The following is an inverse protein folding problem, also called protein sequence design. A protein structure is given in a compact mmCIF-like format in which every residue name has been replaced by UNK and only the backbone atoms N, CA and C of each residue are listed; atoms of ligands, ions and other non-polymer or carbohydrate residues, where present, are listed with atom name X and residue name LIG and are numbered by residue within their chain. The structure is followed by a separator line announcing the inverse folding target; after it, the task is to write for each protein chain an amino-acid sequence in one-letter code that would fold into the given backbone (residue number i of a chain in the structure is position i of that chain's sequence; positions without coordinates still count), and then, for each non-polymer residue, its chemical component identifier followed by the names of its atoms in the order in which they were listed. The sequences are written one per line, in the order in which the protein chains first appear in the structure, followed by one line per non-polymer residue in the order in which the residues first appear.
data_IF_864847321055
#
_entry.id   IF_864847321055
#
_cell.length_a   1.000
_cell.length_b   1.000
_cell.length_c   1.000
_cell.angle_alpha   90.00
_cell.angle_beta   90.00
_cell.angle_gamma   90.00
#
_symmetry.space_group_name_H-M   'P 1'
#
loop_
_entity.id
_entity.type
_entity.pdbx_description
1 polymer ?
#
# COMPACT_ATOMS: atom_id res chain seq x y z
N UNK A 1 -6.06 -12.38 29.39
CA UNK A 1 -6.25 -13.92 29.14
C UNK A 1 -7.33 -14.06 28.11
N UNK A 2 -6.66 -14.68 27.35
CA UNK A 2 -7.27 -15.30 26.35
C UNK A 2 -9.03 -15.66 25.59
N UNK A 3 -8.90 -14.28 24.57
CA UNK A 3 -10.37 -14.52 24.03
C UNK A 3 -9.94 -15.34 22.96
N UNK A 4 -10.21 -16.50 23.41
CA UNK A 4 -10.32 -17.75 22.32
C UNK A 4 -10.69 -17.06 20.69
N UNK A 5 -9.52 -17.39 19.86
CA UNK A 5 -9.90 -17.54 18.26
C UNK A 5 -10.90 -17.50 17.59
N UNK A 6 -12.52 -17.96 18.31
CA UNK A 6 -13.58 -18.92 18.18
C UNK A 6 -14.51 -17.55 17.58
N UNK A 7 -15.01 -16.29 17.67
CA UNK A 7 -16.01 -15.78 17.16
C UNK A 7 -15.96 -14.91 15.97
N UNK A 8 -15.73 -15.37 14.88
CA UNK A 8 -15.62 -14.27 13.84
C UNK A 8 -17.42 -14.73 13.57
N UNK A 9 -17.82 -13.42 13.71
CA UNK A 9 -19.23 -13.12 13.03
C UNK A 9 -19.00 -12.95 11.53
N UNK A 10 -19.40 -13.37 10.95
CA UNK A 10 -19.38 -13.71 9.47
C UNK A 10 -20.94 -12.83 8.84
N UNK A 11 -20.80 -11.91 8.47
CA UNK A 11 -22.77 -11.36 8.25
C UNK A 11 -22.02 -12.34 6.30
N UNK A 12 -23.11 -13.48 6.54
CA UNK A 12 -23.58 -13.64 5.09
C UNK A 12 -24.61 -13.39 4.56
N UNK A 13 -24.96 -13.38 3.03
CA UNK A 13 -26.22 -12.98 2.49
C UNK A 13 -25.96 -13.79 1.30
N UNK A 14 -26.92 -14.68 1.00
CA UNK A 14 -27.20 -15.21 -0.09
C UNK A 14 -27.92 -13.83 -0.97
N UNK A 15 -27.42 -13.95 -2.31
CA UNK A 15 -28.00 -13.45 -3.52
C UNK A 15 -29.54 -13.04 -3.41
N UNK A 16 -30.31 -14.15 -3.12
CA UNK A 16 -31.34 -13.31 -3.33
C UNK A 16 -31.43 -12.76 -2.01
N UNK A 17 -31.00 -12.85 -0.71
CA UNK A 17 -31.25 -12.03 0.54
C UNK A 17 -30.92 -10.51 0.21
N UNK A 18 -29.62 -10.61 -0.53
CA UNK A 18 -29.03 -9.38 -0.99
C UNK A 18 -29.98 -8.56 -1.62
N UNK A 19 -30.80 -8.99 -3.05
CA UNK A 19 -31.70 -8.71 -3.49
C UNK A 19 -32.80 -7.76 -2.83
N UNK A 20 -33.61 -8.63 -1.78
CA UNK A 20 -34.28 -8.48 -0.45
C UNK A 20 -33.80 -7.05 0.10
N UNK A 21 -32.25 -7.51 1.07
CA UNK A 21 -31.82 -6.31 1.95
C UNK A 21 -31.65 -5.06 1.19
N UNK A 22 -31.25 -4.76 -0.50
CA UNK A 22 -30.88 -3.80 -1.23
C UNK A 22 -32.68 -3.31 -1.51
N UNK A 23 -33.66 -4.03 -1.67
CA UNK A 23 -34.76 -3.67 -2.13
C UNK A 23 -36.14 -2.92 -0.44
N UNK A 24 -35.59 -3.92 0.40
CA UNK A 24 -36.07 -3.08 1.87
C UNK A 24 -35.21 -2.29 2.95
N UNK A 25 -34.12 -2.29 2.42
CA UNK A 25 -33.21 -1.66 2.75
C UNK A 25 -33.09 -2.21 4.74
N UNK A 26 -33.02 -3.36 4.31
CA UNK A 26 -33.08 -4.59 5.40
C UNK A 26 -31.72 -4.98 5.54
N UNK A 27 -30.64 -4.86 6.48
CA UNK A 27 -29.58 -5.60 6.59
C UNK A 27 -29.45 -7.01 7.54
N UNK A 28 -29.40 -7.86 7.32
CA UNK A 28 -30.08 -9.02 7.91
C UNK A 28 -28.39 -9.69 8.93
N UNK A 29 -28.36 -9.71 9.61
CA UNK A 29 -27.41 -9.86 10.81
C UNK A 29 -27.58 -11.38 11.00
N UNK A 30 -26.36 -12.53 10.81
CA UNK A 30 -26.42 -13.80 10.97
C UNK A 30 -25.21 -14.09 12.31
N UNK A 31 -25.88 -14.38 12.94
CA UNK A 31 -24.91 -15.06 13.98
C UNK A 31 -24.68 -16.25 14.03
N UNK A 32 -23.60 -16.49 13.71
CA UNK A 32 -23.01 -18.10 13.31
C UNK A 32 -21.87 -18.41 14.38
N UNK A 33 -21.60 -19.45 15.44
CA UNK A 33 -20.86 -20.00 16.15
C UNK A 33 -19.88 -20.80 15.57
N UNK A 34 -18.82 -20.60 15.67
CA UNK A 34 -17.53 -21.59 14.74
C UNK A 34 -17.59 -22.63 15.90
N UNK A 35 -17.26 -23.90 16.06
CA UNK A 35 -16.39 -25.10 17.09
C UNK A 35 -15.66 -25.96 15.97
N UNK A 36 -14.62 -26.21 17.03
CA UNK A 36 -13.89 -27.01 16.16
C UNK A 36 -14.59 -28.40 15.66
N UNK A 37 -14.26 -29.18 14.30
CA UNK A 37 -14.88 -29.66 13.53
C UNK A 37 -14.12 -31.10 14.67
N UNK A 38 -15.62 -32.00 15.07
CA UNK A 38 -15.08 -32.84 15.91
C UNK A 38 -14.44 -34.48 15.31
N UNK A 39 -15.26 -34.61 13.83
CA UNK A 39 -14.62 -35.28 12.99
C UNK A 39 -13.45 -35.32 12.45
N UNK A 40 -12.92 -34.37 12.38
CA UNK A 40 -10.96 -34.31 12.25
C UNK A 40 -10.20 -33.63 13.32
N UNK A 41 -10.86 -33.31 14.22
CA UNK A 41 -10.06 -32.14 15.16
C UNK A 41 -9.95 -31.26 14.80
N UNK A 42 -10.58 -30.23 13.99
CA UNK A 42 -9.82 -29.19 13.41
C UNK A 42 -8.59 -29.16 12.29
N UNK A 43 -8.30 -30.46 12.31
CA UNK A 43 -7.08 -30.37 11.10
C UNK A 43 -7.54 -30.41 9.61
N UNK A 44 -9.51 -30.22 9.01
CA UNK A 44 -9.64 -30.22 8.24
C UNK A 44 -9.76 -31.07 7.00
N UNK A 45 -8.90 -32.26 7.77
CA UNK A 45 -8.51 -33.68 6.92
C UNK A 45 -8.70 -34.79 7.71
N UNK A 46 -8.88 -35.71 6.98
CA UNK A 46 -9.23 -37.35 7.58
C UNK A 46 -8.42 -38.00 7.41
N UNK A 47 -8.12 -39.68 8.21
CA UNK A 47 -7.48 -40.31 7.39
C UNK A 47 -8.33 -41.56 6.55
N UNK A 48 -7.63 -41.58 5.14
CA UNK A 48 -8.54 -42.66 4.40
C UNK A 48 -7.81 -44.22 4.60
N UNK A 49 -8.94 -44.91 5.28
CA UNK A 49 -8.88 -46.34 5.23
C UNK A 49 -9.02 -46.99 3.72
N UNK A 50 -8.16 -47.71 3.18
CA UNK A 50 -8.15 -48.14 1.98
C UNK A 50 -9.27 -49.61 2.31
N UNK A 51 -9.64 -50.27 1.12
CA UNK A 51 -10.67 -51.32 1.07
C UNK A 51 -10.00 -52.87 1.72
N UNK A 52 -8.51 -52.80 1.52
CA UNK A 52 -7.86 -53.87 2.12
C UNK A 52 -7.18 -53.56 4.10
N UNK A 53 -7.71 -52.57 4.47
CA UNK A 53 -7.75 -52.40 5.39
C UNK A 53 -6.49 -51.54 5.96
N UNK A 54 -6.07 -50.71 5.01
CA UNK A 54 -4.32 -50.24 5.27
C UNK A 54 -4.98 -48.85 5.61
N UNK A 55 -4.31 -47.76 5.74
CA UNK A 55 -4.27 -46.27 6.31
C UNK A 55 -3.49 -45.91 5.30
N UNK A 56 -4.04 -44.99 4.25
CA UNK A 56 -3.77 -44.83 3.33
C UNK A 56 -2.62 -43.16 3.79
N UNK A 57 -1.20 -43.00 2.71
CA UNK A 57 -0.60 -41.89 3.66
C UNK A 57 -1.28 -41.11 3.16
N UNK A 58 -2.19 -40.68 2.05
CA UNK A 58 -2.38 -39.48 1.49
C UNK A 58 -4.15 -39.40 2.38
N UNK A 59 -4.24 -38.08 2.93
CA UNK A 59 -5.21 -37.64 3.79
C UNK A 59 -6.46 -37.19 2.50
N UNK A 60 -7.77 -38.16 2.89
CA UNK A 60 -8.72 -36.86 2.59
C UNK A 60 -9.58 -36.00 3.05
N UNK A 61 -10.06 -34.52 2.11
CA UNK A 61 -10.78 -33.88 2.75
C UNK A 61 -11.88 -34.10 3.50
N UNK A 62 -11.94 -33.75 5.11
CA UNK A 62 -13.07 -34.19 5.65
C UNK A 62 -14.53 -33.37 5.42
N UNK A 63 -15.43 -33.97 4.71
CA UNK A 63 -16.84 -33.97 4.13
C UNK A 63 -17.16 -32.97 5.28
N UNK A 64 -17.34 -33.24 6.81
CA UNK A 64 -17.86 -32.77 7.72
C UNK A 64 -17.44 -31.10 7.59
N UNK A 65 -16.69 -30.90 7.39
CA UNK A 65 -16.51 -29.21 7.61
C UNK A 65 -15.64 -28.27 6.27
N UNK A 66 -15.81 -29.50 4.99
CA UNK A 66 -15.34 -29.25 3.84
C UNK A 66 -14.10 -28.78 3.62
N UNK A 67 -12.72 -29.29 4.77
CA UNK A 67 -11.77 -29.09 4.73
C UNK A 67 -11.61 -27.66 5.57
N UNK A 68 -12.30 -27.12 6.22
CA UNK A 68 -11.99 -26.10 7.21
C UNK A 68 -11.65 -26.06 8.70
N UNK A 69 -11.47 -27.21 8.80
CA UNK A 69 -10.98 -27.22 10.20
C UNK A 69 -12.70 -26.93 11.15
N UNK A 70 -13.54 -26.94 11.13
CA UNK A 70 -14.15 -25.70 12.08
C UNK A 70 -16.11 -26.41 11.31
N UNK A 71 -16.54 -26.29 12.15
CA UNK A 71 -18.15 -26.73 11.70
C UNK A 71 -18.54 -25.40 11.92
N UNK A 72 -20.14 -24.98 11.46
CA UNK A 72 -20.68 -23.53 11.90
C UNK A 72 -22.14 -23.78 11.98
N UNK A 73 -22.34 -23.07 13.20
CA UNK A 73 -24.10 -23.17 13.29
C UNK A 73 -24.65 -22.01 13.65
N UNK A 74 -25.92 -21.79 13.02
CA UNK A 74 -26.49 -20.37 12.53
C UNK A 74 -27.38 -20.29 14.15
N UNK A 75 -27.03 -19.13 14.67
CA UNK A 75 -27.88 -19.76 16.48
C UNK A 75 -28.78 -18.11 16.30
N UNK A 76 -28.94 -17.84 15.55
CA UNK A 76 -30.15 -16.64 15.41
C UNK A 76 -29.95 -15.76 14.09
N UNK A 77 -30.96 -14.61 13.80
CA UNK A 77 -30.76 -13.44 13.15
C UNK A 77 -31.23 -12.73 13.88
N UNK A 78 -30.33 -11.06 13.99
CA UNK A 78 -30.25 -9.70 14.71
C UNK A 78 -30.88 -9.33 13.70
N UNK A 79 -31.87 -8.03 13.72
CA UNK A 79 -32.07 -6.76 12.58
C UNK A 79 -30.82 -5.92 12.76
N UNK A 80 -29.82 -5.91 11.64
CA UNK A 80 -29.09 -5.00 11.20
C UNK A 80 -29.53 -3.74 11.32
N UNK A 81 -28.91 -2.57 10.89
CA UNK A 81 -29.17 -1.12 10.95
C UNK A 81 -29.46 -0.51 9.94
N UNK A 82 -30.10 -1.56 9.20
CA UNK A 82 -30.48 -0.95 7.95
C UNK A 82 -29.68 0.06 7.46
N UNK A 83 -27.94 -0.49 6.72
CA UNK A 83 -26.82 0.14 6.78
C UNK A 83 -26.92 -0.60 4.65
N UNK A 84 -27.63 0.38 4.06
CA UNK A 84 -27.66 -0.14 2.27
C UNK A 84 -25.99 0.33 1.81
N UNK A 85 -25.38 -0.53 0.74
CA UNK A 85 -24.78 -0.02 -0.34
C UNK A 85 -25.30 1.32 -1.05
N UNK A 86 -23.62 1.91 -1.36
CA UNK A 86 -24.28 3.39 -1.97
C UNK A 86 -24.26 2.53 -3.77
N UNK A 87 -23.78 1.35 -4.26
CA UNK A 87 -23.51 0.96 -5.47
C UNK A 87 -23.26 -0.63 -5.55
N UNK A 88 -23.41 -0.93 -6.90
CA UNK A 88 -23.13 -2.55 -6.85
C UNK A 88 -21.34 -2.57 -6.34
N UNK A 89 -20.81 -1.42 -6.63
CA UNK A 89 -19.14 -1.43 -6.22
C UNK A 89 -19.05 -1.70 -4.81
N UNK A 90 -20.06 -1.73 -3.79
CA UNK A 90 -19.87 -1.73 -2.16
C UNK A 90 -20.07 -3.45 -2.30
N UNK A 91 -20.63 -3.87 -2.83
CA UNK A 91 -20.93 -5.63 -2.79
C UNK A 91 -20.02 -6.12 -3.17
N UNK A 92 -19.19 -6.75 -2.10
CA UNK A 92 -18.29 -8.01 -2.18
C UNK A 92 -19.02 -9.63 -2.62
N UNK A 93 -18.48 -10.17 -3.08
CA UNK A 93 -19.12 -11.73 -3.21
C UNK A 93 -19.45 -12.28 -1.74
N UNK A 94 -21.16 -12.48 -1.66
CA UNK A 94 -21.70 -12.74 -0.50
C UNK A 94 -21.47 -11.83 0.65
N UNK A 95 -21.86 -10.15 0.49
CA UNK A 95 -22.18 -9.01 0.88
C UNK A 95 -21.28 -8.45 0.83
N UNK A 96 -21.69 -6.85 1.38
CA UNK A 96 -21.19 -5.91 1.54
C UNK A 96 -19.76 -5.24 1.68
N UNK A 97 -18.74 -4.78 1.15
CA UNK A 97 -17.50 -3.83 1.58
C UNK A 97 -17.58 -3.65 3.16
N UNK A 98 -16.94 -3.77 4.15
CA UNK A 98 -16.62 -3.35 5.42
C UNK A 98 -15.80 -2.64 5.57
N UNK A 99 -14.64 -2.73 4.68
CA UNK A 99 -13.55 -1.70 4.66
C UNK A 99 -13.53 0.15 5.23
N UNK A 100 -12.51 0.30 5.74
CA UNK A 100 -12.64 1.13 5.88
C UNK A 100 -13.03 2.67 5.03
N UNK A 101 -12.58 2.96 4.37
CA UNK A 101 -13.05 3.82 3.19
C UNK A 101 -14.67 3.98 2.98
N UNK A 102 -14.77 2.35 2.71
CA UNK A 102 -16.52 2.14 2.35
C UNK A 102 -17.34 2.81 3.68
N UNK A 103 -16.90 2.40 4.90
CA UNK A 103 -17.74 2.34 6.31
C UNK A 103 -17.73 4.19 6.78
N UNK A 104 -16.49 5.02 6.42
CA UNK A 104 -16.17 6.48 6.83
C UNK A 104 -17.24 7.19 5.62
N UNK A 105 -17.19 6.60 4.58
CA UNK A 105 -18.27 7.86 3.73
C UNK A 105 -19.76 7.62 3.96
N UNK A 106 -20.42 6.46 4.65
CA UNK A 106 -21.32 6.33 5.23
C UNK A 106 -21.79 6.91 6.48
N UNK A 107 -20.47 7.62 7.36
CA UNK A 107 -20.71 8.00 8.35
C UNK A 107 -21.61 9.26 8.85
N UNK A 108 -21.68 9.79 7.44
CA UNK A 108 -22.35 11.07 7.95
C UNK A 108 -23.59 11.18 7.19
N UNK A 109 -24.56 9.64 6.72
CA UNK A 109 -25.85 9.05 6.74
C UNK A 109 -26.51 8.64 7.89
N UNK A 110 -25.43 8.03 8.73
CA UNK A 110 -25.97 7.11 9.58
C UNK A 110 -26.05 8.46 11.14
N UNK A 111 -26.84 7.55 12.03
CA UNK A 111 -27.36 8.27 13.29
C UNK A 111 -27.19 7.16 14.75
N UNK A 112 -27.56 7.92 15.72
CA UNK A 112 -27.94 7.15 17.00
C UNK A 112 -26.95 5.30 16.70
N UNK A 113 -27.33 4.72 17.23
CA UNK A 113 -26.65 3.57 17.46
C UNK A 113 -26.17 2.69 16.02
N UNK A 114 -26.27 2.72 14.80
CA UNK A 114 -26.11 2.81 13.81
C UNK A 114 -24.25 3.21 13.51
N UNK A 115 -24.38 4.46 13.90
CA UNK A 115 -23.21 5.51 13.74
C UNK A 115 -22.46 5.10 14.50
N UNK A 116 -22.92 5.19 16.07
CA UNK A 116 -21.89 4.85 17.12
C UNK A 116 -21.65 3.35 16.97
N UNK A 117 -22.23 2.15 16.54
CA UNK A 117 -21.44 0.95 16.35
C UNK A 117 -20.50 1.28 14.45
N UNK A 118 -20.61 1.89 13.74
CA UNK A 118 -19.85 1.96 12.28
C UNK A 118 -18.39 2.46 13.13
N UNK A 119 -18.46 3.93 13.73
CA UNK A 119 -17.27 4.73 14.39
C UNK A 119 -16.48 3.51 15.62
N UNK A 120 -17.10 2.71 16.14
CA UNK A 120 -16.51 1.90 17.43
C UNK A 120 -16.12 0.46 16.45
N UNK A 121 -16.47 0.05 15.36
CA UNK A 121 -15.85 -1.11 14.44
C UNK A 121 -14.69 -0.54 13.68
N UNK A 122 -14.87 0.87 13.10
CA UNK A 122 -13.44 0.74 12.21
C UNK A 122 -12.53 1.46 13.22
N UNK A 123 -12.62 1.82 14.57
CA UNK A 123 -11.59 2.13 15.83
C UNK A 123 -11.65 0.66 15.86
N UNK A 124 -11.84 -0.32 16.40
CA UNK A 124 -11.44 -1.67 16.33
C UNK A 124 -10.95 -2.00 15.75
N UNK A 125 -10.99 -2.26 14.01
CA UNK A 125 -10.59 -2.65 13.04
C UNK A 125 -9.15 -2.36 12.97
N UNK A 126 -8.95 -1.06 12.86
CA UNK A 126 -7.54 -0.18 12.87
C UNK A 126 -6.65 -0.56 14.33
N UNK A 127 -7.22 -0.87 15.62
CA UNK A 127 -6.22 -1.52 16.64
C UNK A 127 -6.38 -2.78 16.64
N UNK A 128 -6.82 -3.24 15.70
CA UNK A 128 -6.67 -4.58 15.71
C UNK A 128 -5.80 -5.19 14.46
N UNK A 129 -5.43 -4.67 13.14
CA UNK A 129 -4.86 -4.64 12.53
C UNK A 129 -3.70 -4.24 13.07
N UNK A 130 -3.12 -2.94 13.95
CA UNK A 130 -2.19 -2.57 14.67
C UNK A 130 -1.72 -3.86 15.23
N UNK A 131 -2.23 -4.04 16.01
CA UNK A 131 -1.66 -5.01 17.18
C UNK A 131 -1.45 -6.11 16.34
N UNK A 132 -2.44 -6.91 15.37
CA UNK A 132 -1.59 -8.41 15.00
C UNK A 132 -0.29 -8.47 13.82
N UNK A 133 -0.45 -6.90 13.14
CA UNK A 133 0.37 -7.08 11.99
C UNK A 133 1.47 -6.37 12.52
N UNK A 134 1.63 -5.23 13.28
CA UNK A 134 3.20 -4.54 13.82
C UNK A 134 3.25 -5.09 15.01
N UNK A 135 2.76 -4.78 16.82
CA UNK A 135 2.67 -5.78 17.85
C UNK A 135 3.57 -6.84 17.68
N UNK A 136 1.98 -7.75 17.37
CA UNK A 136 2.29 -9.21 17.59
C UNK A 136 3.16 -10.04 16.44
N UNK A 137 3.57 -9.43 15.40
CA UNK A 137 4.11 -9.35 14.09
C UNK A 137 5.83 -9.08 14.50
N UNK A 138 6.03 -8.31 15.31
CA UNK A 138 7.25 -7.88 15.64
C UNK A 138 8.12 -9.10 16.45
N UNK A 139 6.74 -9.19 17.86
CA UNK A 139 7.38 -10.13 18.73
C UNK A 139 7.72 -11.61 17.92
N UNK A 140 6.59 -11.54 17.61
CA UNK A 140 7.11 -13.09 16.69
C UNK A 140 8.42 -13.34 15.44
N UNK A 141 8.61 -12.12 15.40
CA UNK A 141 10.19 -12.43 14.62
C UNK A 141 11.31 -11.07 15.37
N UNK A 142 11.27 -11.19 16.29
CA UNK A 142 12.58 -10.63 17.55
C UNK A 142 13.82 -11.92 17.54
N UNK A 143 14.49 -11.97 17.29
CA UNK A 143 15.70 -12.75 16.92
C UNK A 143 16.12 -12.61 18.67
N UNK A 144 17.02 -13.56 19.10
CA UNK A 144 17.39 -13.99 20.46
C UNK A 144 18.21 -12.20 21.40
N UNK A 145 18.93 -11.74 20.29
CA UNK A 145 19.63 -10.16 20.51
C UNK A 145 18.53 -9.43 19.91
N UNK A 146 16.89 -9.22 20.10
CA UNK A 146 16.31 -7.79 20.06
C UNK A 146 16.19 -7.78 18.31
N UNK A 147 16.98 -8.24 17.88
CA UNK A 147 16.69 -7.75 15.79
C UNK A 147 15.60 -8.15 15.30
N UNK A 148 15.10 -7.55 14.49
CA UNK A 148 14.14 -8.15 13.41
C UNK A 148 14.65 -7.90 11.49
N UNK A 149 14.83 -9.16 11.33
CA UNK A 149 14.91 -9.09 9.76
C UNK A 149 14.22 -9.13 8.63
N UNK A 150 13.56 -8.06 8.52
CA UNK A 150 12.64 -8.38 7.42
C UNK A 150 12.47 -8.96 6.02
N UNK A 151 11.98 -9.80 5.79
CA UNK A 151 12.44 -10.22 4.55
C UNK A 151 11.89 -9.29 3.23
N UNK A 152 12.74 -8.78 2.76
CA UNK A 152 12.39 -7.53 1.04
C UNK A 152 12.56 -8.82 -0.68
N UNK A 153 11.65 -8.72 -0.58
CA UNK A 153 10.91 -9.85 -2.01
C UNK A 153 11.12 -8.84 -3.42
N UNK A 154 11.90 -8.98 -3.99
CA UNK A 154 11.59 -8.19 -5.37
C UNK A 154 10.92 -9.31 -6.33
N UNK A 155 10.75 -8.74 -7.60
CA UNK A 155 9.32 -9.05 -8.27
C UNK A 155 8.02 -9.62 -7.74
N UNK A 156 7.73 -9.25 -6.80
CA UNK A 156 6.20 -9.65 -6.39
C UNK A 156 5.44 -8.59 -6.46
N UNK A 157 5.73 -7.51 -6.73
CA UNK A 157 4.33 -5.93 -7.00
C UNK A 157 4.61 -6.37 -8.20
N UNK A 158 3.16 -5.83 -9.09
CA UNK A 158 2.98 -5.71 -10.28
C UNK A 158 4.04 -4.76 -11.00
N UNK A 159 4.42 -3.78 -10.27
CA UNK A 159 5.26 -2.13 -10.35
C UNK A 159 6.25 -2.19 -10.19
N UNK A 160 7.01 -3.58 -9.80
CA UNK A 160 8.57 -4.19 -9.87
C UNK A 160 9.09 -3.47 -8.06
N UNK A 161 8.13 -2.51 -7.25
CA UNK A 161 8.28 -1.95 -6.38
C UNK A 161 9.11 -3.19 -5.01
N UNK A 162 9.69 -2.78 -4.17
CA UNK A 162 9.51 -3.94 -2.80
C UNK A 162 8.61 -4.51 -2.41
N UNK A 163 8.84 -5.45 -1.62
CA UNK A 163 7.79 -5.56 -0.71
C UNK A 163 8.35 -6.24 0.46
N UNK A 164 7.93 -5.95 1.49
CA UNK A 164 8.29 -6.27 2.59
C UNK A 164 7.67 -7.35 3.38
N UNK A 165 8.02 -8.52 4.45
CA UNK A 165 7.04 -9.09 5.08
C UNK A 165 7.97 -9.91 6.24
N UNK A 166 7.41 -10.22 6.99
CA UNK A 166 7.85 -11.31 8.85
C UNK A 166 9.00 -10.05 9.15
N UNK A 167 8.31 -8.94 9.61
CA UNK A 167 7.01 -8.61 9.60
C UNK A 167 7.72 -7.28 8.07
N UNK A 168 5.97 -6.79 7.81
CA UNK A 168 6.02 -5.74 6.84
C UNK A 168 7.07 -4.50 7.20
N UNK A 169 7.54 -3.71 7.39
CA UNK A 169 8.31 -2.61 7.50
C UNK A 169 7.80 -1.41 6.84
N UNK A 170 7.91 -1.80 5.47
CA UNK A 170 7.33 -0.57 4.70
C UNK A 170 5.85 -0.12 4.80
N UNK A 171 5.07 -0.75 5.57
CA UNK A 171 4.05 -0.49 5.45
C UNK A 171 3.66 0.00 7.26
N UNK A 172 4.40 0.41 7.96
CA UNK A 172 4.63 0.85 9.17
C UNK A 172 4.03 2.14 9.36
N UNK A 173 3.04 2.18 10.54
CA UNK A 173 2.34 3.67 10.26
C UNK A 173 3.22 4.71 10.88
N UNK A 174 2.95 6.03 9.62
CA UNK A 174 4.11 7.32 10.33
C UNK A 174 3.59 8.07 11.27
N UNK A 175 1.76 7.93 11.49
CA UNK A 175 1.43 8.97 12.69
C UNK A 175 1.47 8.77 14.05
N UNK A 176 1.06 10.22 14.53
CA UNK A 176 0.86 9.95 16.01
C UNK A 176 -0.18 8.97 16.77
N UNK A 177 -1.09 8.36 16.15
CA UNK A 177 -2.12 7.47 17.25
C UNK A 177 -1.50 6.10 17.16
N UNK A 178 -0.51 5.90 16.33
CA UNK A 178 0.24 4.26 16.57
C UNK A 178 1.85 4.94 16.57
N UNK A 179 2.41 4.25 17.23
CA UNK A 179 4.16 5.40 18.04
C UNK A 179 4.48 3.89 17.44
N UNK A 180 4.34 2.96 16.57
CA UNK A 180 4.86 1.70 16.31
C UNK A 180 6.51 1.77 15.99
N UNK A 181 6.79 3.21 14.97
CA UNK A 181 8.11 3.53 14.49
C UNK A 181 9.17 3.49 15.78
N UNK A 182 8.37 4.19 17.38
CA UNK A 182 9.47 4.69 18.25
C UNK A 182 10.30 3.51 18.74
N UNK A 183 10.12 2.11 18.61
CA UNK A 183 10.76 0.55 18.84
C UNK A 183 11.89 0.34 18.06
N UNK A 184 12.03 1.18 16.80
CA UNK A 184 12.81 1.13 15.76
C UNK A 184 13.94 1.59 16.70
N UNK A 185 15.01 1.51 17.20
CA UNK A 185 16.22 2.58 17.66
C UNK A 185 17.86 2.03 16.92
N UNK A 186 19.05 2.59 16.97
CA UNK A 186 19.68 1.91 16.55
C UNK A 186 20.46 1.04 17.31
N UNK A 187 21.52 0.13 17.16
CA UNK A 187 22.01 -0.83 17.57
C UNK A 187 22.91 -0.52 18.83
N UNK A 188 23.96 0.90 18.25
CA UNK A 188 24.48 1.65 18.73
C UNK A 188 24.36 2.39 20.03
N UNK A 189 24.75 2.26 20.89
CA UNK A 189 24.96 3.22 22.24
C UNK A 189 24.45 4.68 21.64
N UNK A 190 23.99 5.13 21.78
CA UNK A 190 23.93 6.68 21.33
C UNK A 190 24.05 7.03 19.59
N UNK A 191 23.54 6.27 18.80
CA UNK A 191 23.75 6.01 17.67
C UNK A 191 22.47 6.50 16.87
N UNK A 192 22.20 6.82 15.69
CA UNK A 192 21.19 7.46 14.79
C UNK A 192 20.71 6.39 14.08
N UNK A 193 19.21 6.93 13.48
CA UNK A 193 18.07 6.18 12.56
C UNK A 193 18.18 7.61 11.89
N UNK A 194 18.70 7.11 10.39
CA UNK A 194 18.63 8.70 9.35
C UNK A 194 17.23 8.21 8.12
N UNK A 195 16.69 8.63 7.91
CA UNK A 195 15.73 8.53 7.12
C UNK A 195 16.07 9.90 5.68
N UNK A 196 16.55 9.42 4.53
CA UNK A 196 16.70 9.95 3.48
C UNK A 196 15.15 9.69 2.40
N UNK A 197 14.91 10.69 2.16
CA UNK A 197 13.44 10.45 1.06
C UNK A 197 12.94 11.28 -0.07
N UNK A 198 12.69 10.95 -0.69
CA UNK A 198 12.59 12.10 -2.35
C UNK A 198 11.41 12.87 -2.55
N UNK A 199 10.82 13.82 -2.04
CA UNK A 199 10.26 15.03 -2.06
C UNK A 199 9.67 14.52 -3.53
N UNK A 200 7.78 14.47 -3.92
CA UNK A 200 6.97 13.97 -4.62
C UNK A 200 7.85 13.44 -6.11
N UNK A 201 8.34 12.29 -5.89
CA UNK A 201 9.39 11.03 -6.89
C UNK A 201 8.40 11.07 -8.22
N UNK A 202 7.43 10.67 -7.76
CA UNK A 202 6.09 10.15 -8.76
C UNK A 202 5.68 11.11 -9.53
N UNK A 203 5.73 12.31 -8.84
CA UNK A 203 5.04 13.43 -9.53
C UNK A 203 5.96 14.23 -10.72
N UNK A 204 7.87 14.22 -10.47
CA UNK A 204 8.70 13.94 -11.21
C UNK A 204 9.22 13.17 -12.02
N UNK A 205 8.87 12.13 -12.03
CA UNK A 205 8.53 10.54 -12.98
C UNK A 205 8.06 10.87 -13.61
N UNK A 206 6.53 11.49 -13.34
CA UNK A 206 5.72 11.43 -14.51
C UNK A 206 6.06 12.96 -15.36
N UNK A 207 6.33 13.80 -14.58
CA UNK A 207 6.86 14.90 -15.74
C UNK A 207 7.63 14.22 -17.28
N UNK A 208 8.82 13.65 -16.18
CA UNK A 208 9.54 13.36 -16.95
C UNK A 208 9.51 11.98 -18.35
N UNK A 209 9.08 11.16 -17.69
CA UNK A 209 8.22 10.14 -18.99
C UNK A 209 6.84 10.82 -19.89
N UNK A 210 6.45 11.69 -19.15
CA UNK A 210 5.50 12.34 -20.47
C UNK A 210 6.21 14.01 -20.98
N UNK A 211 7.20 14.51 -20.55
CA UNK A 211 8.07 15.45 -21.16
C UNK A 211 7.24 16.68 -21.32
N UNK A 212 6.48 16.85 -19.67
CA UNK A 212 5.31 17.72 -19.35
C UNK A 212 6.21 18.93 -19.14
N UNK A 213 6.46 19.83 -19.86
CA UNK A 213 7.31 21.39 -19.66
C UNK A 213 6.95 22.18 -18.13
N UNK A 214 5.33 22.24 -17.93
CA UNK A 214 4.48 23.02 -17.25
C UNK A 214 5.45 22.09 -15.56
N UNK A 215 5.15 20.73 -15.47
CA UNK A 215 5.92 19.88 -14.74
C UNK A 215 7.27 20.46 -14.28
N UNK A 216 7.86 20.48 -15.36
CA UNK A 216 9.57 20.85 -14.97
C UNK A 216 9.26 22.39 -14.16
N UNK A 217 8.59 23.24 -15.09
CA UNK A 217 8.56 24.73 -14.34
C UNK A 217 7.72 24.51 -13.34
N UNK A 218 7.30 23.69 -12.98
CA UNK A 218 6.38 23.95 -10.91
C UNK A 218 7.10 23.23 -10.09
N UNK A 219 8.28 22.23 -10.63
CA UNK A 219 9.04 21.43 -10.18
C UNK A 219 9.82 22.40 -9.85
N UNK A 220 10.90 23.10 -10.53
CA UNK A 220 11.68 24.27 -10.30
C UNK A 220 11.69 25.05 -9.79
N UNK A 221 10.57 25.62 -9.84
CA UNK A 221 9.68 26.88 -8.81
C UNK A 221 9.66 26.30 -7.51
N UNK A 222 9.95 25.27 -7.05
CA UNK A 222 9.55 24.43 -5.61
C UNK A 222 7.81 24.80 -5.75
N UNK A 223 6.69 24.86 -6.51
CA UNK A 223 5.49 24.75 -6.66
C UNK A 223 5.10 23.50 -5.45
N UNK A 224 4.48 24.16 -4.04
CA UNK A 224 3.49 22.86 -3.71
C UNK A 224 2.04 22.55 -4.24
N UNK A 225 2.05 21.32 -5.43
CA UNK A 225 1.24 20.85 -5.65
C UNK A 225 0.44 20.05 -4.75
N UNK A 226 0.22 19.52 -3.41
CA UNK A 226 -0.73 19.94 -2.36
C UNK A 226 -1.72 21.00 -1.95
N UNK A 227 -0.54 22.13 -1.93
CA UNK A 227 -1.41 23.33 -1.83
C UNK A 227 -2.34 23.72 -2.91
N UNK A 228 -1.79 23.97 -4.22
CA UNK A 228 -2.17 23.81 -5.45
C UNK A 228 -3.74 22.94 -5.18
N UNK A 229 -3.70 21.47 -5.29
CA UNK A 229 -5.23 20.75 -5.06
C UNK A 229 -5.96 21.41 -3.39
N UNK A 230 -5.00 21.53 -2.64
CA UNK A 230 -6.43 22.37 -1.72
C UNK A 230 -6.98 23.49 -1.85
N UNK A 231 -6.59 24.58 -2.83
CA UNK A 231 -7.54 25.64 -2.78
C UNK A 231 -8.16 25.49 -3.76
N UNK A 232 -8.06 24.49 -4.51
CA UNK A 232 -9.45 24.38 -6.01
C UNK A 232 -10.08 22.98 -5.21
N UNK A 233 -10.16 21.72 -4.37
CA UNK A 233 -11.28 21.22 -3.78
C UNK A 233 -11.86 22.19 -2.36
N UNK A 234 -11.10 22.83 -1.73
CA UNK A 234 -11.50 23.69 -0.61
C UNK A 234 -11.50 22.86 0.07
N UNK A 235 -9.97 22.43 0.52
CA UNK A 235 -9.68 21.33 1.86
C UNK A 235 -8.36 21.74 2.57
N UNK A 236 -7.92 20.73 3.92
CA UNK A 236 -6.50 21.84 4.09
C UNK A 236 -5.66 20.68 3.10
N UNK A 237 -4.37 20.99 3.23
CA UNK A 237 -3.15 20.99 2.73
C UNK A 237 -3.54 19.20 2.67
N UNK A 238 -3.53 18.66 4.26
CA UNK A 238 -3.40 17.53 4.72
C UNK A 238 -4.33 16.66 3.69
N UNK A 239 -5.51 17.04 3.82
CA UNK A 239 -6.67 16.24 2.89
C UNK A 239 -6.11 16.23 1.35
N UNK A 240 -5.51 17.72 1.44
CA UNK A 240 -5.41 17.04 -0.83
C UNK A 240 -4.57 16.27 -0.84
N UNK A 241 -3.35 16.12 -0.21
CA UNK A 241 -2.74 14.60 -0.34
C UNK A 241 -2.82 13.60 -0.85
N UNK A 242 -4.61 13.04 -0.57
CA UNK A 242 -5.37 11.96 -0.44
C UNK A 242 -5.57 12.22 -2.28
N UNK A 243 -5.87 13.08 -3.11
CA UNK A 243 -6.22 13.42 -3.78
C UNK A 243 -5.30 14.14 -5.20
N UNK A 244 -4.11 14.43 -4.48
CA UNK A 244 -3.31 15.22 -5.59
C UNK A 244 -2.82 14.66 -6.54
N UNK A 245 -2.31 13.08 -6.24
CA UNK A 245 -1.44 12.43 -7.55
C UNK A 245 -2.71 11.33 -7.78
N UNK A 246 -3.96 11.46 -7.44
CA UNK A 246 -5.12 10.69 -8.02
C UNK A 246 -5.03 11.24 -10.02
N UNK A 247 -4.90 12.01 -10.30
CA UNK A 247 -5.20 12.10 -11.69
C UNK A 247 -3.79 11.17 -12.44
N UNK A 248 -2.62 11.48 -11.62
CA UNK A 248 -1.19 10.78 -12.59
C UNK A 248 -1.57 9.01 -12.54
N UNK A 249 -2.58 8.38 -11.75
CA UNK A 249 -3.14 7.62 -12.17
C UNK A 249 -4.28 6.89 -13.07
N UNK A 250 -4.67 8.42 -13.30
CA UNK A 250 -6.26 8.41 -14.65
C UNK A 250 -7.28 8.20 -13.61
N UNK A 251 -7.17 8.66 -12.36
CA UNK A 251 -8.14 8.65 -11.48
C UNK A 251 -9.06 10.00 -11.93
N UNK A 252 -10.28 9.62 -12.09
CA UNK A 252 -11.00 10.72 -12.36
C UNK A 252 -12.65 11.31 -11.92
N UNK A 253 -12.58 10.17 -10.78
CA UNK A 253 -13.90 9.97 -9.81
C UNK A 253 -13.65 10.67 -8.69
N UNK A 254 -14.68 11.26 -7.57
CA UNK A 254 -15.22 11.67 -6.99
C UNK A 254 -16.36 12.70 -6.10
N UNK A 255 -16.04 13.29 -5.84
CA UNK A 255 -17.10 14.62 -5.65
C UNK A 255 -17.19 15.76 -6.75
N UNK A 256 -17.75 16.44 -6.86
CA UNK A 256 -17.72 17.60 -7.73
C UNK A 256 -16.77 18.17 -7.54
N UNK A 257 -16.46 18.54 -6.47
CA UNK A 257 -14.86 19.60 -6.25
C UNK A 257 -13.46 19.31 -6.54
N UNK A 258 -13.94 17.38 -6.40
CA UNK A 258 -12.40 17.10 -6.38
C UNK A 258 -12.73 16.54 -8.14
N UNK A 259 -13.56 16.78 -9.09
CA UNK A 259 -14.06 16.38 -10.26
C UNK A 259 -13.29 17.63 -10.99
N UNK A 260 -13.43 19.08 -10.24
CA UNK A 260 -12.95 19.94 -10.59
C UNK A 260 -11.44 20.46 -10.76
N UNK A 261 -10.77 19.85 -9.59
CA UNK A 261 -9.77 19.67 -9.72
C UNK A 261 -9.00 18.82 -10.48
N UNK A 262 -9.49 17.44 -10.70
CA UNK A 262 -8.54 16.68 -11.74
C UNK A 262 -9.06 17.20 -13.16
N UNK A 263 -9.97 18.02 -13.49
CA UNK A 263 -10.25 18.49 -14.68
C UNK A 263 -8.85 19.80 -14.60
N UNK A 264 -8.43 20.55 -13.92
CA UNK A 264 -7.32 21.60 -13.38
C UNK A 264 -6.41 21.18 -13.66
N UNK A 265 -6.38 19.91 -13.50
CA UNK A 265 -4.79 18.82 -13.35
C UNK A 265 -4.67 18.73 -14.64
N UNK A 266 -5.65 18.46 -15.38
CA UNK A 266 -5.65 17.87 -16.78
C UNK A 266 -5.21 18.82 -17.90
N UNK A 267 -5.71 19.67 -17.52
CA UNK A 267 -5.73 21.52 -18.05
C UNK A 267 -3.88 21.98 -17.78
N UNK A 268 -3.52 22.05 -17.16
CA UNK A 268 -2.08 22.49 -16.50
C UNK A 268 -1.20 21.52 -17.21
N UNK A 269 -1.60 20.19 -16.99
CA UNK A 269 -0.51 19.34 -17.10
C UNK A 269 -0.78 18.52 -18.42
N UNK A 270 -1.08 19.22 -19.46
CA UNK A 270 -1.86 18.56 -20.74
C UNK A 270 -0.86 17.78 -20.84
N UNK A 271 0.44 17.73 -21.29
CA UNK A 271 1.39 16.38 -21.61
C UNK A 271 0.75 15.09 -21.42
N UNK A 272 1.26 15.31 -19.64
CA UNK A 272 0.58 14.37 -18.73
C UNK A 272 -0.56 13.69 -18.88
N UNK A 273 -1.84 14.12 -19.32
CA UNK A 273 -2.90 13.27 -19.92
C UNK A 273 -2.77 13.07 -21.16
N UNK A 274 -2.17 13.54 -22.56
CA UNK A 274 -1.79 13.07 -23.63
C UNK A 274 -1.33 11.97 -23.93
N UNK A 275 0.33 12.02 -22.69
CA UNK A 275 0.94 10.70 -22.47
C UNK A 275 0.28 9.73 -21.84
N UNK A 276 -1.29 9.75 -21.25
CA UNK A 276 -1.45 8.38 -20.49
C UNK A 276 -2.56 8.13 -21.70
N UNK A 277 -2.99 8.79 -22.48
CA UNK A 277 -3.77 8.22 -23.77
C UNK A 277 -2.82 7.74 -25.02
N UNK A 278 -1.45 8.00 -24.74
CA UNK A 278 -0.66 7.42 -25.69
C UNK A 278 -0.50 5.91 -24.96
N UNK A 279 0.38 5.91 -23.13
CA UNK A 279 -0.07 4.62 -22.90
C UNK A 279 -0.96 4.01 -22.89
N UNK A 280 -2.42 4.51 -23.27
CA UNK A 280 -3.64 3.21 -23.29
C UNK A 280 -3.61 2.66 -24.80
N UNK A 281 -2.91 3.31 -25.84
CA UNK A 281 -2.68 3.38 -26.86
C UNK A 281 -2.23 2.28 -26.97
N UNK A 282 -0.91 2.30 -26.86
CA UNK A 282 0.26 1.09 -26.38
C UNK A 282 -0.44 -0.19 -26.20
N UNK A 283 -0.53 -0.05 -24.74
CA UNK A 283 -1.25 -1.44 -24.00
C UNK A 283 -2.04 -1.98 -24.92
N UNK A 284 -3.13 -1.74 -25.76
CA UNK A 284 -4.05 -1.99 -26.32
C UNK A 284 -3.48 -2.70 -27.26
N UNK A 285 -2.71 -1.87 -28.51
CA UNK A 285 -2.09 -3.09 -29.58
C UNK A 285 -0.59 -3.80 -29.37
N UNK A 286 -0.05 -3.27 -28.87
CA UNK A 286 1.22 -4.13 -28.45
C UNK A 286 0.88 -4.76 -27.10
N UNK A 287 0.03 -4.61 -26.60
CA UNK A 287 -0.22 -5.62 -24.88
C UNK A 287 0.94 -5.42 -23.82
N UNK A 288 1.55 -4.53 -24.27
CA UNK A 288 2.64 -4.22 -23.16
C UNK A 288 2.90 -2.74 -23.60
N UNK A 289 3.73 -2.07 -22.18
CA UNK A 289 3.91 -1.15 -22.05
C UNK A 289 5.91 -0.88 -22.26
N UNK A 290 6.95 -0.15 -22.31
CA UNK A 290 7.95 -0.20 -22.18
C UNK A 290 8.36 0.94 -21.97
N UNK A 291 9.55 1.01 -20.57
CA UNK A 291 9.99 2.06 -19.88
C UNK A 291 11.28 2.60 -20.58
N UNK A 292 11.90 3.77 -20.48
CA UNK A 292 13.27 4.02 -21.06
C UNK A 292 14.08 3.01 -20.66
N UNK A 293 14.22 2.42 -19.75
CA UNK A 293 14.82 1.48 -18.31
C UNK A 293 15.04 0.11 -19.31
N UNK A 294 13.95 0.28 -20.25
CA UNK A 294 13.80 -1.44 -20.92
C UNK A 294 12.87 -2.28 -20.00
N UNK A 295 12.32 -1.19 -19.04
CA UNK A 295 11.39 -2.36 -18.42
C UNK A 295 10.19 -2.47 -18.86
N UNK A 296 9.39 -3.68 -18.90
CA UNK A 296 7.97 -3.79 -19.47
C UNK A 296 7.39 -4.37 -18.90
N UNK A 297 5.94 -4.00 -18.89
CA UNK A 297 4.41 -3.94 -18.21
C UNK A 297 3.57 -4.88 -19.16
N UNK A 298 3.00 -5.57 -18.86
CA UNK A 298 2.42 -6.66 -19.85
C UNK A 298 1.16 -7.06 -19.48
N UNK A 299 -0.08 -6.34 -20.81
CA UNK A 299 -1.36 -5.73 -20.37
C UNK A 299 -2.03 -7.26 -21.70
N UNK A 300 -1.58 -8.25 -21.31
CA UNK A 300 -2.43 -9.59 -22.77
C UNK A 300 -4.42 -9.17 -22.55
N UNK A 301 -4.59 -8.96 -21.65
CA UNK A 301 -5.81 -9.08 -21.92
C UNK A 301 -6.88 -7.59 -21.93
N UNK A 302 -5.68 -6.21 -22.30
CA UNK A 302 -6.31 -4.94 -22.22
C UNK A 302 -7.20 -4.63 -24.01
N UNK A 303 -8.26 -4.35 -23.74
CA UNK A 303 -8.99 -4.02 -24.75
C UNK A 303 -9.39 -2.63 -24.88
N UNK A 304 -10.33 -1.80 -25.66
CA UNK A 304 -10.97 -0.75 -25.50
C UNK A 304 -12.41 -0.80 -24.78
N UNK A 305 -12.85 -0.35 -23.81
CA UNK A 305 -14.26 -0.12 -23.32
C UNK A 305 -15.05 0.68 -24.26
N UNK A 306 -16.40 0.54 -24.13
CA UNK A 306 -17.19 1.41 -24.95
C UNK A 306 -17.18 3.34 -24.82
N UNK A 307 -16.51 3.16 -23.51
CA UNK A 307 -16.62 4.73 -23.04
C UNK A 307 -15.05 5.25 -23.86
N UNK A 308 -14.48 4.38 -24.75
CA UNK A 308 -13.03 4.96 -25.11
C UNK A 308 -11.38 4.98 -24.63
N UNK A 309 -12.02 4.43 -23.34
CA UNK A 309 -10.76 3.94 -22.39
C UNK A 309 -10.25 2.64 -22.08
N UNK A 310 -9.02 2.59 -21.76
CA UNK A 310 -8.57 0.72 -21.44
C UNK A 310 -9.15 0.24 -20.64
N UNK A 311 -9.64 -1.11 -20.69
CA UNK A 311 -9.91 -1.68 -19.22
C UNK A 311 -9.22 -2.18 -18.20
N UNK A 312 -8.05 -1.37 -18.26
CA UNK A 312 -7.16 -0.96 -17.16
C UNK A 312 -6.47 -0.42 -17.01
N UNK A 313 -6.89 1.18 -17.29
CA UNK A 313 -6.37 2.13 -17.88
C UNK A 313 -5.66 2.34 -16.69
N UNK A 314 -6.25 2.69 -15.20
CA UNK A 314 -5.47 2.84 -13.95
C UNK A 314 -4.31 2.08 -13.82
N UNK A 315 -3.91 0.43 -13.95
CA UNK A 315 -2.81 -0.04 -14.09
C UNK A 315 -1.78 0.74 -15.19
N UNK A 316 -2.09 0.84 -16.32
CA UNK A 316 -1.30 1.57 -17.25
C UNK A 316 -0.81 2.61 -16.80
N UNK A 317 -1.57 3.54 -16.65
CA UNK A 317 -1.26 4.79 -16.22
C UNK A 317 -0.15 5.06 -15.05
N UNK A 318 -0.29 3.55 -13.35
CA UNK A 318 0.06 4.27 -12.65
C UNK A 318 1.35 3.19 -12.62
N UNK A 319 1.50 2.20 -13.55
CA UNK A 319 2.85 1.37 -13.66
C UNK A 319 3.98 1.71 -13.84
N UNK A 320 4.01 2.58 -15.18
CA UNK A 320 5.33 3.12 -15.72
C UNK A 320 6.05 4.17 -14.85
N UNK A 321 5.25 5.13 -13.74
CA UNK A 321 5.24 5.78 -12.81
C UNK A 321 6.23 5.32 -11.80
N UNK A 322 5.26 4.54 -10.94
CA UNK A 322 5.70 3.71 -9.48
C UNK A 322 7.19 3.08 -10.20
N UNK A 323 7.07 2.30 -11.38
CA UNK A 323 8.00 1.36 -11.43
C UNK A 323 9.77 2.18 -12.17
N UNK A 324 9.32 3.13 -12.64
CA UNK A 324 10.36 4.11 -13.04
C UNK A 324 10.81 4.65 -11.33
N UNK A 325 9.78 5.23 -11.17
CA UNK A 325 10.45 5.90 -9.59
C UNK A 325 11.16 4.38 -8.58
N UNK A 326 10.19 3.82 -8.25
CA UNK A 326 10.83 3.16 -7.14
C UNK A 326 11.36 1.32 -7.30
N UNK A 327 11.64 1.29 -8.73
CA UNK A 327 12.00 -0.41 -9.38
C UNK A 327 13.46 0.28 -10.05
N UNK A 328 13.34 0.96 -10.65
CA UNK A 328 14.45 1.70 -11.53
C UNK A 328 15.39 2.64 -10.93
N UNK A 329 14.88 3.83 -10.36
CA UNK A 329 15.61 4.84 -9.11
C UNK A 329 16.33 4.78 -8.04
N UNK A 330 15.22 4.22 -7.73
CA UNK A 330 15.67 3.96 -6.08
C UNK A 330 16.42 2.85 -5.64
N UNK A 331 16.50 1.30 -6.48
CA UNK A 331 17.41 0.86 -6.73
C UNK A 331 19.24 1.47 -6.76
N UNK A 332 19.48 2.15 -7.56
CA UNK A 332 20.55 2.60 -8.28
C UNK A 332 20.74 3.44 -7.29
N UNK A 333 20.00 4.38 -6.39
CA UNK A 333 20.28 4.86 -4.96
C UNK A 333 21.06 4.14 -3.91
N UNK A 334 19.99 2.73 -3.55
CA UNK A 334 20.44 1.85 -2.67
C UNK A 334 21.86 1.06 -3.20
N UNK A 335 22.20 1.06 -4.32
CA UNK A 335 23.72 0.33 -4.90
C UNK A 335 24.81 1.15 -4.71
N UNK A 336 24.48 2.72 -4.96
CA UNK A 336 25.63 3.39 -4.68
C UNK A 336 25.66 3.75 -3.52
N UNK A 337 25.02 3.55 -2.55
CA UNK A 337 25.17 4.04 -1.09
C UNK A 337 25.63 2.66 -0.57
N UNK A 338 24.78 1.63 -0.77
CA UNK A 338 25.52 0.29 -0.32
C UNK A 338 26.91 0.27 -0.55
N UNK A 339 27.67 0.38 -2.15
CA UNK A 339 29.52 0.71 -2.44
C UNK A 339 29.84 1.92 -1.83
N UNK A 340 29.32 3.22 -1.30
CA UNK A 340 30.23 3.35 -0.68
C UNK A 340 30.41 3.73 0.67
N UNK A 341 29.30 3.08 1.34
CA UNK A 341 29.34 2.98 2.76
C UNK A 341 30.49 1.51 2.86
N UNK A 342 29.87 1.05 1.97
CA UNK A 342 31.79 -0.90 2.37
C UNK A 342 32.50 0.21 1.68
N UNK A 343 33.15 0.76 0.84
CA UNK A 343 34.69 1.77 0.58
C UNK A 343 34.95 2.15 1.42
N UNK A 344 34.79 2.86 2.23
CA UNK A 344 34.89 3.65 3.26
C UNK A 344 34.90 2.87 4.23
N UNK A 345 34.36 2.04 4.42
CA UNK A 345 34.40 0.86 5.75
C UNK A 345 33.64 1.24 6.82
N UNK A 346 32.68 1.93 6.61
CA UNK A 346 31.56 2.76 7.42
C UNK A 346 30.96 1.43 8.19
N UNK A 347 30.48 1.45 9.98
CA UNK A 347 29.72 0.34 10.59
C UNK A 347 28.14 0.91 10.08
N UNK A 348 27.42 1.90 9.66
CA UNK A 348 26.80 2.51 9.20
C UNK A 348 25.92 1.20 8.03
N UNK A 349 24.82 0.97 8.38
CA UNK A 349 24.30 0.17 7.83
C UNK A 349 22.59 0.70 7.14
N UNK A 350 22.25 0.57 5.55
CA UNK A 350 20.87 0.27 5.18
C UNK A 350 20.08 -0.50 6.15
N UNK A 351 19.12 0.00 6.56
CA UNK A 351 17.99 -1.27 7.93
C UNK A 351 16.47 -1.08 7.61
N UNK A 352 15.99 -0.35 6.63
CA UNK A 352 15.17 0.08 5.85
C UNK A 352 15.12 0.60 4.14
N UNK A 353 14.03 0.55 3.79
CA UNK A 353 13.51 0.89 2.31
C UNK A 353 12.14 1.30 2.18
N UNK A 354 11.30 2.43 2.41
CA UNK A 354 10.04 2.61 2.31
C UNK A 354 9.37 3.16 1.27
N UNK A 355 8.99 2.80 -0.16
CA UNK A 355 8.35 2.99 -1.21
C UNK A 355 9.57 4.39 -1.73
N UNK A 356 9.57 5.50 -1.76
CA UNK A 356 11.07 6.22 -2.55
C UNK A 356 12.25 6.91 -0.64
N UNK A 357 11.57 6.16 0.23
CA UNK A 357 12.98 6.25 1.28
C UNK A 357 13.72 5.23 1.56
N UNK A 358 15.00 5.75 1.60
CA UNK A 358 15.77 4.99 2.47
C UNK A 358 16.20 5.26 4.25
N UNK A 359 16.73 4.25 5.06
CA UNK A 359 16.41 4.23 6.39
C UNK A 359 18.09 3.79 6.58
N UNK A 360 18.66 4.35 7.33
CA UNK A 360 19.94 4.04 8.09
C UNK A 360 20.07 4.24 9.25
N UNK A 361 21.06 3.05 9.62
CA UNK A 361 21.24 3.01 11.30
C UNK A 361 22.71 2.95 11.38
N UNK A 362 23.20 4.57 11.62
CA UNK A 362 24.71 5.05 12.03
C UNK A 362 24.92 4.88 13.40
N UNK A 363 25.94 4.69 13.89
CA UNK A 363 26.57 4.60 15.09
C UNK A 363 26.91 6.39 15.11
N UNK A 364 27.43 6.89 16.09
CA UNK A 364 26.99 8.01 16.59
C UNK A 364 28.31 9.00 15.51
N UNK A 365 29.51 8.19 15.91
CA UNK A 365 30.76 9.18 15.46
C UNK A 365 30.79 9.11 13.95
N UNK A 366 29.87 8.18 13.57
CA UNK A 366 29.50 8.32 11.66
C UNK A 366 28.57 9.16 11.16
N UNK A 367 27.39 9.92 12.13
CA UNK A 367 26.36 10.57 12.06
C UNK A 367 26.80 11.20 10.73
N UNK A 368 27.61 12.62 10.45
CA UNK A 368 27.93 13.11 9.52
C UNK A 368 28.06 12.91 8.36
N UNK A 369 28.79 12.04 8.12
CA UNK A 369 29.22 11.37 6.99
C UNK A 369 28.22 10.54 6.44
N UNK A 370 27.50 9.67 7.65
CA UNK A 370 26.37 9.12 7.20
C UNK A 370 25.10 9.72 6.12
N UNK A 371 25.05 10.78 6.61
CA UNK A 371 24.05 12.05 6.02
C UNK A 371 24.69 12.36 5.02
N UNK A 372 25.84 12.58 4.54
CA UNK A 372 26.46 13.12 3.29
C UNK A 372 26.44 11.87 2.42
N UNK A 373 26.76 10.63 2.78
CA UNK A 373 26.49 9.72 1.87
C UNK A 373 25.43 9.38 1.21
N UNK A 374 24.42 9.62 2.42
CA UNK A 374 22.64 9.21 2.11
C UNK A 374 22.73 10.24 1.04
N UNK A 375 22.79 11.52 1.23
CA UNK A 375 22.53 12.84 0.23
C UNK A 375 23.30 12.74 -1.05
N UNK A 376 24.08 11.96 -0.96
CA UNK A 376 25.18 11.96 -2.61
C UNK A 376 24.48 11.02 -2.93
N UNK A 377 23.93 9.79 -2.50
CA UNK A 377 23.62 8.70 -3.14
C UNK A 377 22.07 9.20 -3.68
N UNK A 378 21.21 9.57 -3.06
CA UNK A 378 19.73 9.91 -3.41
C UNK A 378 20.17 11.12 -4.94
N UNK A 379 20.67 11.99 -4.57
CA UNK A 379 21.04 12.44 -5.96
C UNK A 379 21.88 11.87 -7.30
N UNK A 380 23.06 11.21 -6.65
CA UNK A 380 23.27 10.11 -7.63
C UNK A 380 22.63 9.35 -8.84
N UNK A 381 21.30 8.97 -8.39
CA UNK A 381 20.71 8.18 -9.28
C UNK A 381 20.34 9.06 -10.72
N UNK A 382 20.64 10.20 -11.17
CA UNK A 382 20.83 10.85 -12.22
C UNK A 382 21.84 9.84 -13.03
N UNK A 383 23.41 10.33 -12.48
CA UNK A 383 24.44 9.58 -13.11
C UNK A 383 23.97 7.91 -13.03
N UNK A 384 23.70 7.04 -12.58
CA UNK A 384 23.73 5.78 -12.43
C UNK A 384 22.30 5.10 -13.39
N UNK A 385 21.68 5.81 -13.30
CA UNK A 385 20.76 5.48 -14.47
C UNK A 385 21.32 5.75 -16.16
N UNK A 386 21.98 7.39 -15.89
CA UNK A 386 22.63 6.97 -17.47
C UNK A 386 23.53 6.26 -17.34
N UNK A 387 24.55 5.58 -16.54
CA UNK A 387 25.53 4.52 -16.87
C UNK A 387 24.55 3.27 -17.21
N UNK A 388 23.41 3.03 -16.26
CA UNK A 388 22.84 1.57 -16.18
C UNK A 388 21.99 0.87 -17.44
N UNK A 389 21.33 2.30 -17.84
CA UNK A 389 20.21 1.98 -18.59
C UNK A 389 20.12 2.81 -19.93
N UNK A 390 21.28 4.21 -19.93
CA UNK A 390 21.76 5.56 -20.99
C UNK A 390 20.14 5.90 -20.90
N UNK A 391 19.58 6.42 -19.89
CA UNK A 391 18.59 7.68 -19.75
C UNK A 391 19.04 8.25 -19.00
N UNK A 392 18.86 9.68 -19.62
CA UNK A 392 19.43 10.99 -19.57
C UNK A 392 18.02 11.60 -18.51
N UNK A 393 17.73 10.93 -17.23
CA UNK A 393 16.42 11.57 -16.33
C UNK A 393 17.27 12.85 -15.72
N UNK A 394 16.72 14.48 -16.56
CA UNK A 394 17.34 15.70 -16.37
C UNK A 394 16.16 16.44 -15.19
N UNK A 395 15.19 15.72 -14.90
CA UNK A 395 14.10 16.12 -13.89
C UNK A 395 14.58 16.50 -12.78
N UNK A 396 15.13 17.93 -11.90
CA UNK A 396 15.43 18.33 -10.94
C UNK A 396 14.78 17.21 -9.75
N UNK A 397 15.93 17.00 -8.36
CA UNK A 397 15.57 16.00 -7.95
C UNK A 397 15.63 17.40 -6.51
N UNK A 398 14.55 16.53 -5.27
CA UNK A 398 14.91 17.32 -3.95
C UNK A 398 14.55 15.94 -2.46
N UNK A 399 15.12 15.73 -2.12
CA UNK A 399 15.10 15.21 -1.06
C UNK A 399 15.38 15.91 0.64
N UNK A 400 14.56 15.13 1.23
CA UNK A 400 14.36 15.72 2.74
C UNK A 400 15.42 14.39 3.68
N UNK A 401 16.02 15.16 4.34
CA UNK A 401 16.77 13.67 5.40
C UNK A 401 16.40 14.42 6.75
N UNK A 402 15.95 13.27 7.17
CA UNK A 402 15.72 13.02 8.43
C UNK A 402 16.76 12.37 10.06
N UNK A 403 17.02 12.58 10.84
CA UNK A 403 17.84 12.04 11.79
C UNK A 403 16.90 11.92 13.28
N UNK A 404 17.14 11.01 14.15
CA UNK A 404 16.79 10.31 15.28
C UNK A 404 17.38 9.43 16.10
N UNK A 405 16.87 9.33 17.11
CA UNK A 405 17.12 8.22 18.65
C UNK A 405 16.41 6.92 18.06
N UNK A 406 15.28 7.38 17.42
CA UNK A 406 14.31 6.55 17.08
C UNK A 406 13.99 7.16 15.45
N UNK A 407 12.85 5.69 14.77
CA UNK A 407 12.45 6.13 13.15
C UNK A 407 10.85 7.09 13.56
N UNK A 408 10.56 7.01 15.28
CA UNK A 408 9.03 7.80 14.39
C UNK A 408 9.87 9.53 15.33
N UNK A 409 10.47 10.13 16.12
CA UNK A 409 11.14 11.07 16.97
C UNK A 409 12.01 11.59 16.35
N UNK A 410 11.61 12.51 14.92
CA UNK A 410 12.66 12.58 13.72
C UNK A 410 12.86 14.35 13.86
N UNK A 411 13.96 14.33 13.61
CA UNK A 411 14.06 16.35 13.27
C UNK A 411 15.33 16.27 11.96
N UNK A 412 14.66 17.11 11.20
CA UNK A 412 15.53 17.73 9.88
C UNK A 412 16.40 18.29 9.81
N UNK A 413 17.42 17.52 9.20
CA UNK A 413 18.78 18.06 8.59
C UNK A 413 18.88 19.04 7.63
N UNK A 414 19.55 20.02 8.00
CA UNK A 414 20.31 21.25 6.87
C UNK A 414 21.23 20.50 6.68
N UNK A 415 21.50 20.11 5.38
CA UNK A 415 23.04 19.95 4.65
C UNK A 415 23.58 21.36 3.87
#
# INVERSE_FOLDING_TARGET
RGATKKQKMRVRMTSSEFKHAVSDNTTVLRKTIGSQCTVCNGFGKVDFVKKDGTTSKIKRICKNCNGKGMTYVHTGQTAGFKISPRSVTDVAAGGFKTDKDTLEQRLPELSGQAREFVEAYIRYSAVRTYLSNFVDGMFNNLDNNGFIHPEYMQCVTATGRLSSRNPNFQNMPRGSTFVIRKVVESRWDNGWIIEGDYSQLEFRVAGFLSGDDQVYADVKAGTDVHNYTASIIGCSRQEAKAHTFKPLYGGVTGTDAQKRYYNAFKDKYSRVTEWQDELQREAVENKFIRLPSGREYHFPGTTWTRWGTATNRTAICNYPVQGFATADLLPCALIFLHRTLKQNKMETVICNTVHDSIVLDAPQDEEREAIQILDDALLSVKDEIRQRYNVEFDMPIDIEIKKGRNWLDTEVVEI
#
